data_IF_685519570183
#
_entry.id   IF_685519570183
#
_cell.length_a   1.000
_cell.length_b   1.000
_cell.length_c   1.000
_cell.angle_alpha   90.00
_cell.angle_beta   90.00
_cell.angle_gamma   90.00
#
_symmetry.space_group_name_H-M   'P 1'
#
loop_
_entity.id
_entity.type
_entity.pdbx_description
1 polymer ?
#
# COMPACT_ATOMS: atom_id res chain seq x y z
N UNK A 1 -30.99 -13.81 -1.66
CA UNK A 1 -29.99 -13.55 -0.35
C UNK A 1 -28.84 -13.09 -1.85
N UNK A 2 -28.97 -11.74 -1.41
CA UNK A 2 -27.84 -10.80 -1.89
C UNK A 2 -26.11 -11.38 -1.03
N UNK A 3 -25.53 -11.87 -2.12
CA UNK A 3 -24.11 -11.70 -1.99
C UNK A 3 -23.55 -10.97 -1.22
N UNK A 4 -22.95 -11.09 0.12
CA UNK A 4 -21.77 -9.78 0.37
C UNK A 4 -20.78 -9.72 -0.51
N UNK A 5 -20.62 -8.10 -1.07
CA UNK A 5 -19.98 -7.71 -1.76
C UNK A 5 -18.11 -8.09 -1.69
N UNK A 6 -17.98 -8.27 -2.59
CA UNK A 6 -16.53 -9.27 -2.54
C UNK A 6 -15.87 -8.23 -2.19
N UNK A 7 -14.02 -8.71 -1.20
CA UNK A 7 -13.24 -7.87 -0.43
C UNK A 7 -12.81 -6.80 -1.53
N UNK A 8 -12.62 -5.73 -0.98
CA UNK A 8 -11.32 -4.50 -1.31
C UNK A 8 -10.71 -5.01 -1.36
N UNK A 9 -9.68 -4.87 -2.95
CA UNK A 9 -7.76 -5.26 -2.78
C UNK A 9 -7.28 -4.14 -2.72
N UNK A 10 -6.07 -4.18 -1.62
CA UNK A 10 -5.27 -3.45 -1.90
C UNK A 10 -3.95 -4.07 -2.05
N UNK A 11 -2.95 -3.48 -3.56
CA UNK A 11 -1.58 -4.46 -4.10
C UNK A 11 -0.73 -3.48 -3.18
N UNK A 12 0.61 -3.65 -2.58
CA UNK A 12 1.52 -2.74 -2.37
C UNK A 12 2.69 -3.35 -3.43
N UNK A 13 3.36 -2.37 -3.57
CA UNK A 13 4.67 -2.91 -5.35
C UNK A 13 5.91 -2.18 -5.10
N UNK A 14 6.80 -3.08 -4.94
CA UNK A 14 8.39 -2.53 -4.49
C UNK A 14 8.99 -3.07 -5.54
N UNK A 15 10.45 -3.30 -5.35
CA UNK A 15 11.22 -4.22 -6.21
C UNK A 15 11.36 -5.91 -6.39
N UNK A 16 12.04 -5.88 -4.91
CA UNK A 16 12.09 -7.33 -4.88
C UNK A 16 10.87 -7.91 -4.02
N UNK A 17 10.04 -7.43 -3.55
CA UNK A 17 8.79 -8.10 -2.79
C UNK A 17 9.61 -8.43 -1.22
N UNK A 18 10.41 -8.43 -0.58
CA UNK A 18 10.86 -9.05 0.24
C UNK A 18 10.88 -7.69 1.42
N UNK A 19 10.84 -6.65 1.50
CA UNK A 19 11.02 -5.61 2.31
C UNK A 19 10.10 -4.33 2.34
N UNK A 20 10.42 -3.28 1.64
CA UNK A 20 9.18 -2.60 1.54
C UNK A 20 7.78 -2.71 1.79
N UNK A 21 7.47 -3.35 0.29
CA UNK A 21 5.88 -3.69 -0.26
C UNK A 21 5.52 -4.44 1.12
N UNK A 22 6.15 -5.53 1.41
CA UNK A 22 6.11 -6.80 2.28
C UNK A 22 5.56 -5.78 4.02
N UNK A 23 6.21 -4.84 4.16
CA UNK A 23 6.37 -4.38 5.40
C UNK A 23 5.02 -3.25 5.17
N UNK A 24 4.62 -2.41 4.49
CA UNK A 24 3.37 -1.76 4.21
C UNK A 24 2.39 -2.83 4.35
N UNK A 25 2.40 -4.31 3.42
CA UNK A 25 1.11 -5.14 3.05
C UNK A 25 1.09 -5.45 4.95
N UNK A 26 1.87 -5.70 5.16
CA UNK A 26 2.18 -6.92 7.03
C UNK A 26 1.06 -5.54 7.88
N UNK A 27 1.48 -4.19 7.74
CA UNK A 27 0.95 -3.18 8.66
C UNK A 27 -0.28 -2.98 8.47
N UNK A 28 -0.65 -2.55 7.12
CA UNK A 28 -1.81 -2.92 6.45
C UNK A 28 -3.03 -4.48 7.06
N UNK A 29 -2.57 -5.30 6.81
CA UNK A 29 -3.01 -6.22 7.38
C UNK A 29 -3.43 -6.11 8.84
N UNK A 30 -2.29 -5.96 9.92
CA UNK A 30 -2.65 -5.81 11.26
C UNK A 30 -3.65 -4.83 11.81
N UNK A 31 -3.77 -3.53 11.08
CA UNK A 31 -4.31 -1.96 11.22
C UNK A 31 -5.76 -2.72 10.79
N UNK A 32 -6.02 -3.40 9.53
CA UNK A 32 -7.37 -3.34 9.11
C UNK A 32 -7.91 -4.84 9.09
N UNK A 33 -7.82 -5.45 10.13
CA UNK A 33 -7.98 -7.12 10.69
C UNK A 33 -9.50 -6.84 11.06
N UNK A 34 -10.50 -8.03 10.84
CA UNK A 34 -11.73 -8.51 10.96
C UNK A 34 -12.48 -7.17 9.72
N UNK A 35 -11.62 -6.33 8.73
CA UNK A 35 -12.61 -5.58 8.05
C UNK A 35 -13.03 -6.76 6.53
N UNK A 36 -13.57 -6.03 5.59
CA UNK A 36 -13.63 -6.43 4.01
C UNK A 36 -12.79 -5.98 3.44
N UNK A 37 -11.82 -5.89 3.61
CA UNK A 37 -10.44 -5.87 3.14
C UNK A 37 -9.30 -6.58 2.73
N UNK A 38 -8.68 -7.13 1.72
CA UNK A 38 -7.52 -7.76 1.88
C UNK A 38 -6.71 -6.86 1.12
N UNK A 39 -5.51 -7.28 2.10
CA UNK A 39 -3.86 -6.24 1.21
C UNK A 39 -2.98 -7.66 1.04
N UNK A 40 -2.18 -7.39 0.19
CA UNK A 40 -1.28 -8.02 -0.63
C UNK A 40 -0.14 -7.09 -1.03
N UNK A 41 1.37 -7.67 -1.75
CA UNK A 41 2.55 -7.50 -2.50
C UNK A 41 2.56 -8.04 -3.46
N UNK A 42 3.42 -7.20 -4.32
CA UNK A 42 4.30 -8.10 -5.37
C UNK A 42 5.24 -6.94 -5.49
N UNK A 43 6.23 -7.68 -6.31
CA UNK A 43 7.57 -6.99 -6.39
C UNK A 43 8.06 -6.99 -8.50
N UNK A 44 8.06 -5.42 -8.98
CA UNK A 44 8.71 -5.49 -10.46
C UNK A 44 9.64 -6.65 -10.54
N UNK A 45 10.23 -6.76 -10.06
CA UNK A 45 11.93 -7.75 -10.10
C UNK A 45 11.74 -8.76 -8.73
N UNK A 46 10.57 -9.55 -8.63
CA UNK A 46 10.52 -10.37 -7.21
C UNK A 46 11.77 -10.79 -7.23
N UNK A 47 11.75 -11.34 -5.79
CA UNK A 47 12.58 -12.93 -5.20
C UNK A 47 12.07 -13.95 -4.84
N UNK A 48 11.36 -14.40 -6.01
CA UNK A 48 9.91 -15.18 -5.87
C UNK A 48 10.15 -16.20 -4.79
N UNK A 49 9.56 -16.71 -3.72
CA UNK A 49 9.58 -17.75 -3.05
C UNK A 49 10.35 -17.14 -1.55
N UNK A 50 10.77 -15.85 -1.57
CA UNK A 50 11.56 -15.56 -0.23
C UNK A 50 10.42 -14.72 0.66
N UNK A 51 10.75 -15.24 1.83
CA UNK A 51 10.62 -14.13 3.04
C UNK A 51 10.45 -13.05 3.04
N UNK A 52 10.17 -11.92 4.30
CA UNK A 52 10.23 -11.08 4.28
C UNK A 52 11.80 -10.67 4.49
N UNK A 53 12.70 -9.82 4.51
CA UNK A 53 14.12 -9.09 4.56
C UNK A 53 14.26 -9.37 6.12
N UNK A 54 15.05 -10.04 6.90
CA UNK A 54 15.59 -10.11 8.27
C UNK A 54 15.94 -9.40 8.60
N UNK A 55 16.51 -8.00 8.63
CA UNK A 55 16.08 -6.70 9.13
C UNK A 55 14.99 -5.80 9.80
N UNK A 56 14.23 -6.77 8.65
CA UNK A 56 12.57 -5.43 8.20
C UNK A 56 11.60 -5.87 9.36
N UNK A 57 12.07 -7.31 9.48
CA UNK A 57 11.06 -8.19 10.60
C UNK A 57 11.23 -7.64 12.10
N UNK A 58 12.57 -7.20 12.89
CA UNK A 58 12.15 -6.61 14.26
C UNK A 58 11.50 -5.43 14.04
N UNK A 59 11.45 -4.93 13.39
CA UNK A 59 10.67 -3.63 12.81
C UNK A 59 9.15 -3.57 12.99
N UNK A 60 8.55 -4.51 12.35
CA UNK A 60 7.09 -5.13 11.69
C UNK A 60 7.07 -5.91 12.69
N UNK A 61 7.73 -6.53 13.70
CA UNK A 61 7.18 -6.78 15.23
C UNK A 61 6.83 -5.63 15.93
N UNK A 62 7.99 -5.11 16.18
CA UNK A 62 7.96 -3.77 16.72
C UNK A 62 6.38 -3.43 16.66
N UNK A 63 5.76 -2.82 15.53
CA UNK A 63 4.62 -2.12 15.70
C UNK A 63 3.27 -3.03 15.10
N UNK A 64 3.54 -4.29 15.73
CA UNK A 64 2.15 -5.23 15.94
C UNK A 64 2.38 -6.01 14.85
N UNK A 65 2.98 -6.08 14.17
CA UNK A 65 2.71 -7.22 12.74
C UNK A 65 3.80 -7.75 12.39
N UNK A 66 2.98 -9.11 11.58
CA UNK A 66 3.90 -10.30 11.88
C UNK A 66 4.34 -10.71 10.85
N UNK A 67 5.59 -10.93 10.40
CA UNK A 67 6.31 -11.54 9.29
C UNK A 67 6.10 -12.69 8.53
N UNK A 68 5.53 -14.03 9.55
CA UNK A 68 4.91 -15.30 9.21
C UNK A 68 4.43 -15.54 8.14
N UNK A 69 4.66 -16.61 6.83
CA UNK A 69 3.87 -16.75 6.32
C UNK A 69 3.86 -16.18 4.86
N UNK A 70 4.98 -14.96 5.13
CA UNK A 70 4.98 -13.86 3.88
C UNK A 70 5.96 -14.56 2.85
N UNK A 71 5.29 -15.09 1.41
CA UNK A 71 5.89 -15.44 0.46
C UNK A 71 5.82 -14.21 -0.57
N UNK A 72 7.31 -13.71 -1.15
CA UNK A 72 7.05 -12.92 -2.56
C UNK A 72 6.81 -13.47 -3.51
N UNK A 73 5.98 -12.59 -4.45
CA UNK A 73 5.54 -13.09 -6.03
C UNK A 73 6.07 -11.54 -6.37
N UNK A 74 5.81 -12.22 -7.70
CA UNK A 74 6.23 -11.23 -8.79
C UNK A 74 4.96 -10.63 -9.18
N UNK A 75 5.17 -9.57 -9.70
CA UNK A 75 4.23 -8.47 -10.35
C UNK A 75 4.01 -8.94 -11.94
N UNK A 76 2.71 -9.21 -11.78
CA UNK A 76 1.77 -9.50 -13.07
C UNK A 76 0.41 -8.62 -13.47
N UNK A 77 0.30 -8.69 -14.87
CA UNK A 77 -0.82 -8.03 -15.10
C UNK A 77 -2.28 -9.17 -14.39
N UNK A 78 -1.86 -10.53 -14.68
CA UNK A 78 -3.12 -10.90 -13.70
C UNK A 78 -3.23 -10.72 -11.92
N UNK A 79 -2.23 -10.33 -11.42
CA UNK A 79 -2.22 -9.86 -10.10
C UNK A 79 -2.59 -8.49 -10.30
N UNK A 80 -3.13 -7.87 -11.39
CA UNK A 80 -3.07 -5.94 -11.01
C UNK A 80 -4.63 -6.54 -11.39
N UNK A 81 -5.47 -7.31 -12.13
CA UNK A 81 -6.74 -7.42 -12.46
C UNK A 81 -8.14 -7.04 -11.65
N UNK A 82 -8.03 -7.50 -10.14
CA UNK A 82 -8.32 -7.30 -9.18
C UNK A 82 -8.55 -6.20 -8.26
N UNK A 83 -7.53 -5.49 -8.46
CA UNK A 83 -7.25 -4.74 -7.39
C UNK A 83 -7.85 -3.50 -7.67
N UNK A 84 -8.24 -2.79 -6.30
CA UNK A 84 -9.32 -1.45 -6.52
C UNK A 84 -8.43 -0.33 -5.98
N UNK A 85 -6.98 -0.35 -5.40
CA UNK A 85 -6.10 0.82 -5.12
C UNK A 85 -4.81 -0.17 -5.25
N UNK A 86 -3.51 0.01 -5.61
CA UNK A 86 -1.84 -0.15 -6.16
C UNK A 86 -1.45 1.23 -5.18
N UNK A 87 -0.35 0.88 -4.30
CA UNK A 87 0.43 1.60 -3.37
C UNK A 87 1.91 1.10 -3.82
N UNK A 88 2.37 2.07 -4.94
CA UNK A 88 3.85 2.25 -5.19
C UNK A 88 4.71 2.24 -4.52
N UNK A 89 6.15 1.60 -3.79
CA UNK A 89 7.01 2.36 -3.09
C UNK A 89 7.87 3.64 -3.76
N UNK A 90 7.62 3.71 -4.78
CA UNK A 90 8.24 4.70 -5.81
C UNK A 90 7.74 5.22 -7.14
N UNK A 91 8.08 6.09 -7.43
CA UNK A 91 7.55 6.68 -8.87
C UNK A 91 7.85 5.56 -10.26
N UNK A 92 9.04 5.20 -9.86
CA UNK A 92 9.44 3.72 -10.63
C UNK A 92 8.54 2.92 -10.70
N UNK A 93 8.27 2.55 -9.64
CA UNK A 93 7.15 1.16 -9.11
C UNK A 93 5.52 1.82 -9.72
N UNK A 94 5.44 3.06 -9.59
CA UNK A 94 3.97 2.96 -10.22
C UNK A 94 4.32 2.85 -11.48
N UNK A 95 4.87 3.54 -12.55
CA UNK A 95 5.15 3.40 -13.48
C UNK A 95 5.02 2.09 -14.16
N UNK A 96 5.78 0.82 -13.74
CA UNK A 96 6.07 0.16 -14.07
C UNK A 96 4.51 -1.02 -14.03
N UNK A 97 4.01 -0.28 -12.74
CA UNK A 97 2.40 -0.90 -12.88
C UNK A 97 1.75 -0.68 -13.46
N UNK A 98 1.53 0.74 -14.16
CA UNK A 98 1.34 1.40 -15.54
C UNK A 98 1.34 0.45 -16.59
N UNK A 99 2.62 0.48 -16.77
CA UNK A 99 3.42 -0.51 -17.96
C UNK A 99 2.67 -2.02 -17.91
N UNK A 100 2.34 -2.71 -16.72
CA UNK A 100 1.83 -3.95 -16.66
C UNK A 100 -0.06 -4.02 -16.97
N UNK A 101 -0.22 -2.64 -16.37
CA UNK A 101 -1.96 -2.39 -16.67
C UNK A 101 -2.18 -1.10 -16.83
N UNK A 102 -2.39 -0.46 -17.74
CA UNK A 102 -2.43 1.03 -18.33
C UNK A 102 -3.90 1.51 -17.62
N UNK A 103 -4.70 0.88 -17.29
CA UNK A 103 -6.06 1.13 -17.07
C UNK A 103 -5.91 1.54 -15.20
N UNK A 104 -5.30 0.77 -14.91
CA UNK A 104 -4.61 0.80 -12.78
C UNK A 104 -4.15 2.33 -12.63
N UNK A 105 -3.87 2.97 -13.82
CA UNK A 105 -3.17 4.73 -13.26
C UNK A 105 -4.18 5.32 -12.62
N UNK A 106 -5.66 4.98 -12.68
CA UNK A 106 -6.30 5.54 -11.68
C UNK A 106 -6.82 5.59 -10.52
N UNK A 107 -5.90 4.23 -9.85
CA UNK A 107 -5.77 3.52 -8.95
C UNK A 107 -5.04 3.08 -8.59
N UNK A 108 -3.66 3.91 -8.81
CA UNK A 108 -2.08 3.80 -8.61
C UNK A 108 -1.64 5.00 -8.09
N UNK A 109 -1.34 5.14 -6.85
CA UNK A 109 -0.29 6.07 -6.25
C UNK A 109 1.00 5.72 -5.71
N UNK A 110 1.75 6.56 -5.24
CA UNK A 110 2.95 5.88 -4.13
C UNK A 110 2.17 5.91 -2.79
N UNK A 111 2.65 5.27 -2.10
CA UNK A 111 2.20 5.26 -0.98
C UNK A 111 2.35 6.76 -0.20
N UNK A 112 3.55 7.67 -0.22
CA UNK A 112 3.58 8.78 0.83
C UNK A 112 3.14 9.88 -0.30
N UNK A 113 2.94 9.83 -1.71
CA UNK A 113 1.57 10.72 -2.29
C UNK A 113 0.13 10.58 -1.50
N UNK A 114 -0.07 9.45 -1.43
CA UNK A 114 -1.16 8.65 -1.06
C UNK A 114 -1.59 9.68 0.53
N UNK A 115 -0.75 9.47 1.14
CA UNK A 115 -0.62 9.92 2.48
C UNK A 115 -0.98 10.70 2.40
N UNK A 116 0.04 12.05 1.94
CA UNK A 116 -0.38 13.48 1.79
C UNK A 116 -1.35 13.88 1.19
N UNK A 117 -1.66 13.13 0.01
CA UNK A 117 -3.43 13.61 -0.32
C UNK A 117 -4.00 13.43 0.78
N UNK A 118 -3.92 12.56 1.53
CA UNK A 118 -5.09 12.25 2.57
C UNK A 118 -5.62 13.28 3.87
N UNK A 119 -4.15 14.50 3.81
CA UNK A 119 -4.64 15.27 4.31
C UNK A 119 -5.42 16.47 4.00
N UNK A 120 -5.85 16.42 2.63
CA UNK A 120 -6.44 17.38 1.87
C UNK A 120 -8.11 16.23 1.45
N UNK A 121 -8.24 15.36 1.79
CA UNK A 121 -9.38 14.51 1.48
C UNK A 121 -10.13 14.98 2.44
N UNK A 122 -11.63 15.42 2.72
CA UNK A 122 -12.61 15.17 3.75
C UNK A 122 -12.71 13.82 3.63
N UNK A 123 -12.72 13.73 5.28
CA UNK A 123 -13.08 12.80 5.66
C UNK A 123 -15.05 12.46 6.22
N UNK A 124 -15.28 13.57 5.92
CA UNK A 124 -16.94 12.80 5.85
C UNK A 124 -17.18 12.56 4.71
N UNK A 125 -16.77 13.40 3.45
CA UNK A 125 -16.76 12.86 2.15
C UNK A 125 -16.64 11.55 1.93
N UNK A 126 -15.20 11.09 2.03
CA UNK A 126 -14.84 9.59 2.53
C UNK A 126 -15.58 8.55 2.93
N UNK A 127 -16.26 8.91 4.02
CA UNK A 127 -17.10 7.81 5.16
C UNK A 127 -18.50 7.95 4.02
N UNK A 128 -18.99 9.11 3.68
CA UNK A 128 -20.33 9.27 2.61
C UNK A 128 -20.03 8.18 1.25
N UNK A 129 -19.10 8.49 1.15
CA UNK A 129 -18.48 7.15 0.14
C UNK A 129 -18.84 5.77 0.11
N UNK A 130 -18.84 5.18 1.24
CA UNK A 130 -18.55 4.21 1.64
C UNK A 130 -18.71 3.74 2.85
N UNK A 131 -19.78 2.97 3.28
CA UNK A 131 -20.46 2.37 4.56
C UNK A 131 -19.44 1.12 5.22
N UNK A 132 -18.84 0.60 4.55
CA UNK A 132 -17.51 -0.28 4.93
C UNK A 132 -16.22 -0.08 4.52
N UNK A 133 -15.11 -0.14 5.01
CA UNK A 133 -13.84 0.03 5.01
C UNK A 133 -13.43 -0.49 3.25
N UNK A 134 -14.02 -1.53 2.86
CA UNK A 134 -13.61 -1.68 1.42
C UNK A 134 -14.37 -0.93 0.41
N UNK A 135 -15.73 -0.42 0.72
CA UNK A 135 -16.25 0.29 -0.19
C UNK A 135 -15.58 1.91 -0.27
N UNK A 136 -14.45 2.39 0.85
CA UNK A 136 -13.82 3.22 1.22
C UNK A 136 -12.58 3.12 0.13
N UNK A 137 -12.10 2.21 0.44
CA UNK A 137 -10.79 1.67 -0.41
C UNK A 137 -11.26 2.46 -1.94
N UNK A 138 -12.58 1.62 -2.20
CA UNK A 138 -12.73 1.73 -3.80
C UNK A 138 -13.26 3.15 -4.07
N UNK A 139 -13.69 3.99 -3.49
CA UNK A 139 -14.08 5.28 -3.36
C UNK A 139 -12.90 6.53 -3.18
N UNK A 140 -11.40 6.39 -2.25
CA UNK A 140 -10.24 6.73 -1.99
C UNK A 140 -9.63 7.19 -3.40
N UNK A 141 -9.73 6.32 -4.37
CA UNK A 141 -8.73 6.47 -5.61
C UNK A 141 -9.17 8.16 -6.34
N UNK A 142 -10.62 7.92 -6.69
CA UNK A 142 -11.42 9.43 -7.30
C UNK A 142 -11.30 10.58 -6.40
N UNK A 143 -11.52 10.48 -5.21
CA UNK A 143 -10.95 11.38 -3.75
C UNK A 143 -9.98 12.31 -3.80
N UNK A 144 -8.94 11.35 -4.15
CA UNK A 144 -7.31 11.47 -3.74
C UNK A 144 -6.93 12.14 -4.89
N UNK A 145 -7.41 11.64 -6.01
CA UNK A 145 -7.15 12.51 -7.28
C UNK A 145 -7.96 13.89 -7.73
N UNK A 146 -8.75 13.78 -7.01
CA UNK A 146 -9.86 15.15 -6.99
C UNK A 146 -8.95 16.36 -6.22
N UNK A 147 -8.46 15.75 -5.07
CA UNK A 147 -7.14 17.07 -4.47
C UNK A 147 -5.82 17.32 -4.68
N UNK A 148 -5.79 16.47 -5.87
CA UNK A 148 -3.61 16.44 -5.77
C UNK A 148 -3.36 18.05 -5.74
N UNK A 149 -4.70 19.18 -6.57
CA UNK A 149 -3.70 20.31 -7.17
C UNK A 149 -3.72 20.89 -5.76
N UNK A 150 -4.13 20.60 -4.50
CA UNK A 150 -3.91 21.30 -3.47
C UNK A 150 -2.75 20.42 -2.25
N UNK A 151 -2.35 19.37 -3.29
CA UNK A 151 -1.61 18.84 -2.17
C UNK A 151 0.45 19.23 -2.35
N UNK A 152 0.19 19.83 -2.75
CA UNK A 152 1.74 20.34 -4.12
C UNK A 152 2.71 18.86 -4.50
N UNK A 153 3.97 19.44 -4.59
CA UNK A 153 4.40 18.21 -4.80
C UNK A 153 5.87 17.88 -4.02
N UNK A 154 6.18 16.19 -3.47
CA UNK A 154 6.76 16.29 -2.35
C UNK A 154 7.66 15.13 -3.18
N UNK A 155 8.92 14.60 -2.24
CA UNK A 155 9.13 13.70 -2.20
C UNK A 155 8.80 12.26 -2.14
N UNK A 156 8.05 11.86 -2.89
CA UNK A 156 7.08 10.72 -2.65
C UNK A 156 7.69 9.24 -2.64
N UNK A 157 9.37 9.16 -3.06
CA UNK A 157 10.04 7.67 -3.28
C UNK A 157 9.94 7.63 -1.80
N UNK A 158 10.00 6.27 -1.34
CA UNK A 158 10.89 5.68 -0.44
C UNK A 158 11.69 5.10 -0.72
N UNK A 159 12.93 5.13 -0.05
CA UNK A 159 14.34 5.13 0.11
C UNK A 159 14.40 3.22 0.30
N UNK A 160 15.13 2.66 -0.85
CA UNK A 160 15.27 1.12 -0.44
C UNK A 160 16.57 0.66 0.31
N UNK A 161 16.62 0.21 1.55
CA UNK A 161 17.32 -0.35 2.30
C UNK A 161 17.93 -1.80 2.17
N UNK A 162 17.70 -1.92 0.93
CA UNK A 162 18.31 -3.48 0.75
C UNK A 162 19.70 -3.62 0.27
N UNK A 163 20.43 -3.84 1.18
CA UNK A 163 22.03 -4.50 0.92
C UNK A 163 22.63 -3.14 1.72
N UNK A 164 21.93 -2.48 2.72
CA UNK A 164 22.35 -1.06 3.61
C UNK A 164 22.46 -1.19 4.69
N UNK A 165 22.95 0.17 5.80
CA UNK A 165 23.00 -0.49 7.35
C UNK A 165 21.54 -0.74 7.80
N UNK A 166 21.28 -1.20 9.09
CA UNK A 166 20.25 -0.66 10.29
C UNK A 166 19.57 0.76 9.86
N UNK A 167 20.35 1.60 10.43
CA UNK A 167 20.24 2.88 10.28
C UNK A 167 18.74 3.37 8.91
N UNK A 168 19.83 3.09 7.56
CA UNK A 168 18.48 2.97 6.41
C UNK A 168 17.54 2.27 6.51
N UNK A 169 17.13 0.92 6.93
CA UNK A 169 16.14 0.12 7.48
C UNK A 169 15.05 1.14 8.16
N UNK A 170 15.74 1.87 9.16
CA UNK A 170 14.72 2.39 10.49
C UNK A 170 14.14 3.34 9.63
N UNK A 171 14.84 4.12 8.80
CA UNK A 171 14.53 5.34 7.97
C UNK A 171 13.28 5.14 7.23
N UNK A 172 13.95 3.54 6.41
CA UNK A 172 12.57 3.59 5.50
C UNK A 172 11.85 3.35 5.86
N UNK A 173 11.67 2.39 7.29
CA UNK A 173 10.37 2.12 7.97
C UNK A 173 9.73 2.79 8.53
N UNK A 174 10.27 4.02 8.88
CA UNK A 174 9.71 5.43 9.77
C UNK A 174 9.30 6.16 8.73
N UNK A 175 9.78 6.32 7.46
CA UNK A 175 8.69 6.85 6.26
C UNK A 175 7.20 6.05 6.02
N UNK A 176 7.64 4.80 5.92
CA UNK A 176 6.30 3.55 6.16
C UNK A 176 5.24 3.61 6.60
N UNK A 177 5.46 3.31 8.29
CA UNK A 177 4.92 3.01 8.99
C UNK A 177 3.55 4.14 9.24
N UNK A 178 4.01 5.57 9.66
CA UNK A 178 3.35 6.83 9.54
C UNK A 178 2.19 7.13 8.35
N UNK A 179 2.91 6.70 7.60
CA UNK A 179 1.79 6.76 6.00
C UNK A 179 0.76 5.67 5.66
N UNK A 180 1.14 4.31 6.39
CA UNK A 180 0.15 3.52 6.25
C UNK A 180 -0.57 3.42 7.42
N UNK A 181 -0.46 4.01 9.06
CA UNK A 181 -1.37 4.65 9.91
C UNK A 181 -2.35 5.43 9.79
N UNK A 182 -1.89 6.73 8.98
CA UNK A 182 -2.63 7.61 8.14
C UNK A 182 -3.83 7.20 7.22
N UNK A 183 -3.58 5.88 6.26
CA UNK A 183 -4.38 5.58 5.26
C UNK A 183 -5.23 4.44 5.85
N UNK A 184 -4.71 3.65 7.01
CA UNK A 184 -5.55 2.85 7.85
C UNK A 184 -6.89 3.84 8.90
N UNK A 185 -6.42 4.78 8.96
CA UNK A 185 -7.22 5.32 10.07
C UNK A 185 -8.26 6.33 8.90
N UNK A 186 -7.98 6.63 7.68
CA UNK A 186 -9.08 7.13 6.73
C UNK A 186 -9.94 6.42 6.33
N UNK A 187 -9.35 4.80 6.77
CA UNK A 187 -10.84 3.83 6.32
C UNK A 187 -11.20 3.44 7.45
N UNK A 188 -11.20 3.65 8.30
CA UNK A 188 -11.68 2.77 9.53
C UNK A 188 -12.50 3.86 10.44
N UNK A 189 -12.02 5.10 10.08
CA UNK A 189 -13.06 6.45 11.49
C UNK A 189 -13.96 7.22 10.39
#
# INVERSE_FOLDING_TARGET
>A
MTQPPAPARILTVCTGNICRSPAVERLLRARLTGTDVVVESAGTHAVVGAGVSTPMVPLLTAAGASADGFVARQLTPAVLGDVDLVLALTRGHRSAVVEHAPAAVRRTFTLLELARLLAHVDPAALHAAGATPGERVRALPALAAGVRHLAGTGDDDVVDPIGRSDAVYRDSFNSLAPAVDTLAAALLR
#
